data_IF_782646447781
#
_entry.id   IF_782646447781
#
_cell.length_a   1.000
_cell.length_b   1.000
_cell.length_c   1.000
_cell.angle_alpha   90.00
_cell.angle_beta   90.00
_cell.angle_gamma   90.00
#
_symmetry.space_group_name_H-M   'P 1'
#
loop_
_entity.id
_entity.type
_entity.pdbx_description
1 polymer ?
#
# COMPACT_ATOMS: atom_id res chain seq x y z
N UNK A 1 -35.53 -5.04 -39.38
CA UNK A 1 -34.42 -5.54 -39.15
C UNK A 1 -33.44 -4.31 -39.12
N UNK A 2 -33.26 -3.34 -39.08
CA UNK A 2 -31.85 -2.70 -38.86
C UNK A 2 -32.45 -2.08 -37.66
N UNK A 3 -33.23 -1.30 -36.87
CA UNK A 3 -33.65 -1.17 -35.85
C UNK A 3 -33.47 -1.90 -34.36
N UNK A 4 -33.87 -3.19 -34.64
CA UNK A 4 -33.30 -3.96 -33.50
C UNK A 4 -32.14 -4.36 -33.47
N UNK A 5 -31.05 -4.51 -33.97
CA UNK A 5 -29.83 -4.61 -33.94
C UNK A 5 -29.26 -3.25 -33.38
N UNK A 6 -29.58 -2.64 -33.59
CA UNK A 6 -28.92 -0.76 -33.04
C UNK A 6 -29.32 -0.98 -31.66
N UNK A 7 -30.32 -1.11 -31.10
CA UNK A 7 -30.79 -1.29 -29.76
C UNK A 7 -30.18 -2.56 -29.09
N UNK A 8 -29.61 -3.44 -29.89
CA UNK A 8 -28.86 -4.55 -28.94
C UNK A 8 -27.24 -3.60 -29.00
N UNK A 9 -27.16 -3.18 -30.04
CA UNK A 9 -25.55 -2.82 -30.16
C UNK A 9 -25.84 -1.82 -28.70
N UNK A 10 -26.43 -0.83 -29.08
CA UNK A 10 -26.30 0.37 -27.87
C UNK A 10 -26.40 -0.18 -26.51
N UNK A 11 -27.19 -1.30 -25.81
CA UNK A 11 -26.76 -1.97 -25.08
C UNK A 11 -25.73 -2.72 -24.40
N UNK A 12 -25.14 -3.20 -25.64
CA UNK A 12 -23.93 -4.27 -25.21
C UNK A 12 -22.05 -3.33 -24.99
N UNK A 13 -23.38 -1.92 -25.58
CA UNK A 13 -22.07 -1.16 -25.37
C UNK A 13 -22.43 -0.10 -23.93
N UNK A 14 -23.19 0.15 -23.88
CA UNK A 14 -23.60 0.65 -22.53
C UNK A 14 -23.33 -0.25 -21.23
N UNK A 15 -23.55 -1.46 -21.11
CA UNK A 15 -23.03 -2.36 -19.86
C UNK A 15 -21.13 -3.01 -20.06
N UNK A 16 -20.30 -2.55 -21.51
CA UNK A 16 -19.43 -2.70 -21.41
C UNK A 16 -18.72 -1.63 -20.81
N UNK A 17 -19.26 -0.41 -21.48
CA UNK A 17 -18.75 1.18 -20.63
C UNK A 17 -18.85 0.97 -19.21
N UNK A 18 -20.07 0.82 -18.51
CA UNK A 18 -20.24 0.74 -17.27
C UNK A 18 -19.28 -0.14 -16.37
N UNK A 19 -19.02 -1.60 -16.94
CA UNK A 19 -18.53 -2.52 -16.36
C UNK A 19 -17.06 -1.54 -16.11
N UNK A 20 -16.30 -1.08 -17.73
CA UNK A 20 -15.29 -0.76 -17.19
C UNK A 20 -14.94 0.73 -16.54
N UNK A 21 -16.12 1.39 -16.08
CA UNK A 21 -16.03 2.59 -15.36
C UNK A 21 -15.94 2.00 -13.70
N UNK A 22 -16.71 0.80 -13.43
CA UNK A 22 -16.84 0.40 -12.06
C UNK A 22 -15.74 -0.57 -12.13
N UNK A 23 -14.88 -1.32 -12.78
CA UNK A 23 -13.71 -2.03 -12.86
C UNK A 23 -12.42 -0.37 -12.39
N UNK A 24 -12.36 0.63 -12.82
CA UNK A 24 -11.72 1.38 -13.18
C UNK A 24 -11.80 2.48 -11.62
N UNK A 25 -12.56 2.92 -11.10
CA UNK A 25 -13.49 3.44 -9.56
C UNK A 25 -12.70 2.28 -8.96
N UNK A 26 -12.72 0.88 -8.88
CA UNK A 26 -12.66 -0.02 -8.03
C UNK A 26 -10.70 0.32 -7.73
N UNK A 27 -9.76 0.24 -9.03
CA UNK A 27 -8.44 0.43 -9.24
C UNK A 27 -8.01 1.80 -8.45
N UNK A 28 -8.73 3.20 -8.39
CA UNK A 28 -8.20 4.16 -8.43
C UNK A 28 -9.08 3.90 -6.40
N UNK A 29 -10.00 3.84 -6.14
CA UNK A 29 -10.49 3.50 -4.51
C UNK A 29 -9.89 2.61 -3.82
N UNK A 30 -9.29 1.74 -4.79
CA UNK A 30 -8.18 0.83 -3.85
C UNK A 30 -7.02 1.38 -3.86
N UNK A 31 -6.21 1.87 -4.50
CA UNK A 31 -4.88 2.76 -4.01
C UNK A 31 -4.79 3.47 -2.75
N UNK A 32 -6.37 4.04 -2.59
CA UNK A 32 -6.20 5.49 -0.86
C UNK A 32 -5.86 4.65 0.58
N UNK A 33 -6.43 3.12 0.08
CA UNK A 33 -6.23 2.37 1.22
C UNK A 33 -4.99 1.43 1.28
N UNK A 34 -4.56 1.59 0.42
CA UNK A 34 -2.97 0.59 0.33
C UNK A 34 -1.60 1.25 0.13
N UNK A 35 -1.88 2.81 0.53
CA UNK A 35 -1.12 3.72 0.46
C UNK A 35 -0.10 3.35 1.61
N UNK A 36 0.66 2.41 1.79
CA UNK A 36 1.89 2.29 2.90
C UNK A 36 2.41 4.09 3.69
N UNK A 37 1.69 4.68 4.02
CA UNK A 37 1.95 5.58 4.60
C UNK A 37 1.53 5.70 6.25
N UNK A 38 1.46 4.81 6.60
CA UNK A 38 1.43 4.20 8.70
C UNK A 38 2.38 3.57 8.43
N UNK A 39 3.92 4.49 8.22
CA UNK A 39 5.26 4.08 8.31
C UNK A 39 5.17 4.38 10.49
N UNK A 40 4.18 3.12 10.29
CA UNK A 40 4.05 2.78 12.20
C UNK A 40 4.25 1.14 12.73
N UNK A 41 4.88 1.46 13.70
CA UNK A 41 5.31 0.22 14.25
C UNK A 41 4.23 -0.58 14.13
N UNK A 42 4.33 -2.05 14.70
CA UNK A 42 3.34 -2.78 15.10
C UNK A 42 2.49 -2.27 16.13
N UNK A 43 2.82 -1.52 16.70
CA UNK A 43 1.59 -0.71 17.86
C UNK A 43 0.65 0.32 17.46
N UNK A 44 1.13 0.80 16.26
CA UNK A 44 0.89 2.24 15.35
C UNK A 44 1.32 3.41 16.00
N UNK A 45 2.61 3.00 16.63
CA UNK A 45 3.72 4.22 17.11
C UNK A 45 4.12 4.66 15.56
N UNK A 46 4.58 5.76 16.05
CA UNK A 46 5.86 6.63 15.16
C UNK A 46 6.82 6.02 15.35
N UNK A 47 7.85 5.72 13.86
CA UNK A 47 9.27 5.77 14.47
C UNK A 47 9.88 6.91 14.50
N UNK A 48 10.96 7.14 15.47
CA UNK A 48 11.70 7.83 15.72
C UNK A 48 12.70 8.61 14.79
N UNK A 49 13.22 9.45 14.52
CA UNK A 49 14.35 10.25 13.60
C UNK A 49 15.04 8.91 12.56
N UNK A 50 15.43 7.94 13.17
CA UNK A 50 16.43 6.90 12.29
C UNK A 50 15.25 6.42 12.21
N UNK A 51 13.53 6.12 12.14
CA UNK A 51 13.34 5.01 11.40
C UNK A 51 13.31 3.70 12.26
N UNK A 52 13.51 4.18 13.93
CA UNK A 52 13.32 2.83 14.60
C UNK A 52 12.11 2.76 15.26
N UNK A 53 11.46 1.82 15.81
CA UNK A 53 10.16 1.88 17.06
C UNK A 53 11.15 1.51 18.35
N UNK A 54 9.84 2.19 19.36
CA UNK A 54 9.82 1.98 20.65
C UNK A 54 10.24 1.51 20.92
N UNK A 55 11.68 1.15 21.93
CA UNK A 55 12.39 -0.21 22.27
C UNK A 55 13.22 -0.82 21.42
N UNK A 56 13.44 -0.07 19.97
CA UNK A 56 14.72 -0.38 19.15
C UNK A 56 15.90 0.51 19.66
N UNK A 57 17.02 0.01 19.25
CA UNK A 57 17.90 0.98 19.42
C UNK A 57 18.86 0.99 17.74
N UNK A 58 19.04 2.31 17.45
CA UNK A 58 19.96 2.55 15.92
C UNK A 58 21.17 2.46 16.12
N UNK A 59 21.58 0.95 15.22
CA UNK A 59 23.05 0.19 15.89
C UNK A 59 23.30 0.28 14.48
N UNK A 60 25.08 0.59 14.48
CA UNK A 60 25.97 -0.29 13.72
C UNK A 60 26.29 -0.87 13.48
N UNK A 61 25.75 -2.14 12.95
CA UNK A 61 26.07 -3.88 12.42
C UNK A 61 27.58 -3.69 11.30
N UNK A 62 27.88 -2.94 11.44
CA UNK A 62 29.54 -2.86 10.39
C UNK A 62 29.02 -3.07 9.28
N UNK A 63 29.12 -4.33 8.37
CA UNK A 63 28.99 -4.26 7.05
C UNK A 63 27.46 -4.65 6.44
N UNK A 64 26.89 -5.02 7.72
CA UNK A 64 25.54 -4.90 7.41
C UNK A 64 24.66 -3.83 7.79
N UNK A 65 25.44 -2.51 7.53
CA UNK A 65 25.20 -1.04 7.58
C UNK A 65 24.12 -1.23 8.81
N UNK A 66 23.25 0.36 9.40
CA UNK A 66 22.38 0.61 10.40
C UNK A 66 21.16 -0.35 10.34
N UNK A 67 20.49 -0.69 11.68
CA UNK A 67 19.60 -1.21 11.55
C UNK A 67 19.06 -0.80 13.11
N UNK A 68 17.85 -1.35 12.98
CA UNK A 68 17.09 -0.77 14.42
C UNK A 68 17.01 -2.46 15.08
N UNK A 69 17.59 -2.43 16.31
CA UNK A 69 17.77 -3.43 17.21
C UNK A 69 17.18 -3.52 18.38
N UNK A 70 15.99 -4.22 18.79
CA UNK A 70 15.40 -4.57 19.92
C UNK A 70 16.42 -4.60 21.46
N UNK A 71 15.94 -3.79 21.97
CA UNK A 71 16.35 -4.27 23.58
C UNK A 71 16.84 -5.80 24.33
N UNK A 72 16.13 -6.39 24.33
CA UNK A 72 15.67 -7.99 24.35
C UNK A 72 16.30 -9.09 23.55
N UNK A 73 17.78 -8.62 22.58
CA UNK A 73 18.44 -9.70 22.15
C UNK A 73 17.25 -10.11 20.66
N UNK A 74 16.19 -9.62 20.23
CA UNK A 74 15.51 -10.39 19.27
C UNK A 74 16.80 -9.93 18.16
N UNK A 75 15.71 -10.21 16.02
CA UNK A 75 16.35 -9.72 15.58
C UNK A 75 16.63 -8.21 15.41
N UNK A 76 17.61 -7.80 14.18
CA UNK A 76 17.64 -6.01 14.08
C UNK A 76 17.00 -6.31 12.84
N UNK A 77 16.36 -5.20 12.27
CA UNK A 77 15.35 -5.00 11.11
C UNK A 77 15.97 -3.46 10.57
N UNK A 78 16.36 -3.47 9.07
CA UNK A 78 15.89 -2.02 8.91
C UNK A 78 15.01 -0.90 9.00
N UNK A 79 15.88 0.22 9.55
CA UNK A 79 15.04 1.11 9.35
C UNK A 79 14.14 1.75 8.92
N UNK A 80 12.09 2.23 9.12
CA UNK A 80 11.43 2.39 8.75
C UNK A 80 11.51 3.99 8.07
N UNK A 81 12.66 4.19 6.67
CA UNK A 81 12.17 5.57 6.44
C UNK A 81 12.05 5.62 5.14
N UNK A 82 11.17 6.57 4.92
CA UNK A 82 10.34 6.97 3.53
C UNK A 82 11.60 7.25 2.81
#
# INVERSE_FOLDING_TARGET
MKTKYKIIIACVITCIITAFATVYVMEHNLFGLYDATEYTCTDNAKPDEHGCCPGETYTDMGDQGFNCCPDDYADCFPPIIK
#
